data_IF_268448793166
#
_entry.id   IF_268448793166
#
_cell.length_a   1.000
_cell.length_b   1.000
_cell.length_c   1.000
_cell.angle_alpha   90.00
_cell.angle_beta   90.00
_cell.angle_gamma   90.00
#
_symmetry.space_group_name_H-M   'P 1'
#
loop_
_entity.id
_entity.type
_entity.pdbx_description
1 polymer ?
#
# COMPACT_ATOMS: atom_id res chain seq x y z
N UNK A 1 18.47 1.00 0.25
CA UNK A 1 17.16 1.33 0.75
C UNK A 1 16.47 1.12 0.10
N UNK A 2 14.98 -0.02 0.78
CA UNK A 2 14.10 -0.63 -0.06
C UNK A 2 12.84 0.52 -0.16
N UNK A 3 12.45 0.81 -1.10
CA UNK A 3 11.60 1.71 -1.83
C UNK A 3 9.93 0.65 -2.09
N UNK A 4 9.79 1.30 -0.81
CA UNK A 4 8.10 0.22 -1.13
C UNK A 4 6.76 1.63 -1.35
N UNK A 5 5.97 1.20 -2.43
CA UNK A 5 4.71 1.45 -2.45
C UNK A 5 3.91 0.71 -2.04
N UNK A 6 2.76 1.56 -1.11
CA UNK A 6 1.90 0.94 -0.03
C UNK A 6 0.51 1.46 -0.93
N UNK A 7 -0.52 0.41 -0.97
CA UNK A 7 -1.56 1.27 -1.64
C UNK A 7 -2.53 0.41 -1.00
N UNK A 8 -3.60 1.23 -0.12
CA UNK A 8 -4.58 0.75 1.31
C UNK A 8 -5.37 2.10 1.05
N UNK A 9 -6.93 1.46 0.66
CA UNK A 9 -7.55 2.19 0.97
C UNK A 9 -8.20 2.49 2.20
N UNK A 10 -8.18 2.24 2.91
CA UNK A 10 -8.26 1.90 4.60
C UNK A 10 -7.36 3.13 4.95
N UNK A 11 -7.92 4.11 5.94
CA UNK A 11 -6.96 5.39 6.41
C UNK A 11 -6.35 4.54 7.52
N UNK A 12 -6.83 3.95 8.21
CA UNK A 12 -6.60 3.42 9.48
C UNK A 12 -5.13 2.21 9.14
N UNK A 13 -5.39 1.85 8.14
CA UNK A 13 -4.97 0.42 8.02
C UNK A 13 -3.25 1.02 7.45
N UNK A 14 -3.50 2.14 6.46
CA UNK A 14 -2.68 2.72 5.76
C UNK A 14 -1.82 3.19 6.77
N UNK A 15 -2.27 4.17 7.37
CA UNK A 15 -1.47 4.90 8.87
C UNK A 15 -0.65 4.12 9.64
N UNK A 16 -1.38 2.51 9.70
CA UNK A 16 -0.22 1.75 10.99
C UNK A 16 0.18 1.41 10.25
N UNK A 17 0.09 0.99 8.88
CA UNK A 17 1.05 -0.07 8.25
C UNK A 17 2.22 0.81 7.49
N UNK A 18 2.09 2.00 7.19
CA UNK A 18 2.87 2.85 6.86
C UNK A 18 3.85 3.49 7.84
N UNK A 19 2.80 3.71 9.18
CA UNK A 19 3.92 3.99 10.41
C UNK A 19 5.17 3.03 10.63
N UNK A 20 4.60 1.60 10.74
CA UNK A 20 5.12 0.54 11.14
C UNK A 20 6.62 0.82 10.12
N UNK A 21 6.24 0.32 8.83
CA UNK A 21 7.27 0.03 7.73
C UNK A 21 7.82 1.41 7.95
N UNK A 22 7.50 2.78 8.25
CA UNK A 22 8.68 3.67 8.31
C UNK A 22 9.52 4.05 9.06
N UNK A 23 9.09 2.76 10.15
CA UNK A 23 9.91 2.62 11.51
C UNK A 23 10.96 1.97 10.62
N UNK A 24 11.12 1.02 9.88
CA UNK A 24 12.66 0.33 9.83
C UNK A 24 13.27 0.94 8.88
N UNK A 25 14.40 1.50 9.57
CA UNK A 25 15.21 2.36 8.69
C UNK A 25 16.11 1.89 7.44
N UNK A 26 15.46 0.33 7.20
CA UNK A 26 15.51 -0.01 5.17
C UNK A 26 14.89 0.76 4.95
N UNK A 27 13.66 1.04 5.00
CA UNK A 27 12.25 1.13 4.04
C UNK A 27 12.21 2.71 3.70
N UNK A 28 11.96 2.57 2.57
CA UNK A 28 11.45 4.33 2.44
C UNK A 28 10.10 3.99 1.37
N UNK A 29 8.87 4.82 2.10
CA UNK A 29 7.88 3.94 2.19
C UNK A 29 7.01 5.41 1.51
N UNK A 30 6.42 5.44 0.28
CA UNK A 30 4.99 5.97 -0.50
C UNK A 30 3.99 5.22 0.01
N UNK A 31 3.08 5.86 0.13
CA UNK A 31 1.60 5.34 0.56
C UNK A 31 0.87 6.20 -0.61
N UNK A 32 -0.02 5.30 -1.06
CA UNK A 32 -1.00 5.35 -1.89
C UNK A 32 -2.34 5.00 -1.41
N UNK A 33 -3.84 5.84 -1.43
CA UNK A 33 -4.84 5.44 -0.93
C UNK A 33 -5.56 4.72 -1.87
N UNK A 34 -5.24 5.43 -3.47
CA UNK A 34 -5.58 4.31 -4.55
C UNK A 34 -5.07 3.68 -5.38
N UNK A 35 -5.74 3.29 -6.04
CA UNK A 35 -5.05 2.31 -7.71
C UNK A 35 -4.45 3.65 -8.47
N UNK A 36 -5.50 4.67 -8.68
CA UNK A 36 -5.20 5.94 -9.68
C UNK A 36 -3.69 6.82 -8.97
N UNK A 37 -3.69 6.88 -7.65
CA UNK A 37 -2.55 7.12 -7.42
C UNK A 37 -1.48 6.44 -6.93
N UNK A 38 -1.52 5.12 -7.00
CA UNK A 38 -0.70 4.50 -7.37
C UNK A 38 0.06 4.51 -8.75
N UNK A 39 -0.77 4.71 -9.67
CA UNK A 39 -0.32 4.68 -10.81
C UNK A 39 0.52 5.91 -11.15
N UNK A 40 0.27 6.96 -10.70
CA UNK A 40 0.85 8.31 -10.58
C UNK A 40 2.61 8.03 -10.32
N UNK A 41 2.38 7.18 -8.93
CA UNK A 41 3.65 6.70 -9.14
C UNK A 41 4.57 5.61 -9.49
N UNK A 42 3.83 5.24 -10.32
CA UNK A 42 4.05 4.43 -10.92
C UNK A 42 6.04 4.23 -12.39
N UNK A 43 6.01 5.40 -12.32
CA UNK A 43 7.05 5.84 -12.68
C UNK A 43 8.48 5.98 -11.81
N UNK A 44 8.16 6.23 -10.58
CA UNK A 44 9.36 5.60 -9.84
C UNK A 44 9.66 4.40 -9.70
N UNK A 45 10.47 3.93 -9.58
CA UNK A 45 11.10 2.95 -8.73
C UNK A 45 10.87 2.21 -7.91
N UNK A 46 10.47 1.30 -7.63
CA UNK A 46 9.93 1.02 -6.20
C UNK A 46 10.32 -0.44 -6.12
N UNK A 47 11.04 -0.98 -5.12
CA UNK A 47 11.41 -2.49 -5.39
C UNK A 47 9.86 -3.22 -4.59
N UNK A 48 9.38 -2.83 -3.60
CA UNK A 48 8.53 -3.80 -3.54
C UNK A 48 6.71 -2.74 -3.62
N UNK A 49 5.90 -3.21 -4.27
CA UNK A 49 4.30 -2.67 -4.06
C UNK A 49 3.72 -3.69 -3.05
N UNK A 50 3.11 -2.71 -2.04
CA UNK A 50 1.97 -4.12 -1.30
C UNK A 50 0.91 -3.30 -1.47
N UNK A 51 0.10 -4.53 -2.03
CA UNK A 51 -1.23 -3.64 -2.52
C UNK A 51 -2.51 -4.57 -1.86
N UNK A 52 -3.21 -3.55 -0.76
CA UNK A 52 -3.83 -4.72 0.26
C UNK A 52 -5.64 -3.68 -0.41
N UNK A 53 -6.48 -3.91 -1.28
CA UNK A 53 -7.37 -3.37 -1.86
C UNK A 53 -8.65 -4.25 -1.18
N UNK A 54 -9.34 -4.10 -0.21
CA UNK A 54 -10.42 -4.93 0.11
C UNK A 54 -11.43 -4.69 -0.39
N UNK A 55 -12.29 -5.68 -1.70
CA UNK A 55 -13.03 -5.09 -2.20
C UNK A 55 -14.49 -5.35 -1.83
N UNK A 56 -15.00 -4.43 -1.11
CA UNK A 56 -16.48 -4.13 -0.27
C UNK A 56 -17.32 -4.95 -1.02
N UNK A 57 -17.78 -5.04 -2.04
CA UNK A 57 -18.84 -5.60 -2.49
C UNK A 57 -18.56 -7.36 -2.72
N UNK A 58 -17.08 -7.81 -2.65
CA UNK A 58 -16.59 -8.92 -2.62
C UNK A 58 -17.36 -10.01 -1.78
N UNK A 59 -17.81 -10.96 -2.59
CA UNK A 59 -18.51 -12.00 -0.89
C UNK A 59 -17.70 -12.47 -0.59
N UNK A 60 -18.32 -12.53 1.07
CA UNK A 60 -16.98 -13.21 1.52
C UNK A 60 -16.81 -14.24 1.77
N UNK A 61 -17.48 -15.15 0.85
CA UNK A 61 -17.34 -16.65 0.67
C UNK A 61 -16.34 -16.60 -0.51
N UNK A 62 -16.25 -15.64 -1.04
CA UNK A 62 -15.16 -15.59 -2.29
C UNK A 62 -13.86 -15.95 -2.05
N UNK A 63 -13.46 -15.36 -0.65
CA UNK A 63 -11.93 -15.48 -0.29
C UNK A 63 -11.78 -16.32 0.40
N UNK A 64 -12.90 -17.82 0.89
CA UNK A 64 -12.75 -18.45 1.26
C UNK A 64 -11.54 -19.55 0.31
#
# INVERSE_FOLDING_TARGET
MIRVLLVEDDPVIRDTTCYFLKSRQNFEVVCAETGGEALSHARENFDVILMDILLPDTNGMDLC
#
